data_IF_693863733261
#
_entry.id   IF_693863733261
#
_cell.length_a   1.000
_cell.length_b   1.000
_cell.length_c   1.000
_cell.angle_alpha   90.00
_cell.angle_beta   90.00
_cell.angle_gamma   90.00
#
_symmetry.space_group_name_H-M   'P 1'
#
loop_
_entity.id
_entity.type
_entity.pdbx_description
1 polymer ?
#
# COMPACT_ATOMS: atom_id res chain seq x y z
N UNK A 1 -13.49 6.85 26.60
CA UNK A 1 -13.82 6.44 25.16
C UNK A 1 -13.08 7.47 23.94
N UNK A 2 -12.05 6.37 23.69
CA UNK A 2 -11.33 6.84 22.15
C UNK A 2 -12.61 7.18 21.31
N UNK A 3 -12.05 8.30 20.41
CA UNK A 3 -13.17 7.93 19.34
C UNK A 3 -12.80 7.23 18.05
N UNK A 4 -13.53 5.92 17.46
CA UNK A 4 -13.24 5.43 16.42
C UNK A 4 -12.58 6.16 15.46
N UNK A 5 -11.26 6.29 14.63
CA UNK A 5 -10.33 6.44 14.03
C UNK A 5 -11.06 6.56 12.73
N UNK A 6 -12.04 7.43 12.13
CA UNK A 6 -12.12 6.59 10.24
C UNK A 6 -11.11 6.48 9.89
N UNK A 7 -10.79 4.87 9.58
CA UNK A 7 -9.67 4.54 9.15
C UNK A 7 -9.29 5.09 7.98
N UNK A 8 -8.29 6.05 7.66
CA UNK A 8 -7.68 7.14 6.97
C UNK A 8 -6.49 7.77 7.24
N UNK A 9 -5.80 7.81 6.47
CA UNK A 9 -4.35 8.95 6.64
C UNK A 9 -3.65 8.30 7.78
N UNK A 10 -2.36 7.81 8.18
CA UNK A 10 -1.57 7.46 9.12
C UNK A 10 -0.76 8.64 9.38
N UNK A 11 -1.77 9.60 10.09
CA UNK A 11 -0.69 10.66 11.12
C UNK A 11 -0.80 12.18 10.24
N UNK A 12 -0.30 13.03 10.45
CA UNK A 12 -0.52 14.81 9.83
C UNK A 12 0.26 15.10 8.66
N UNK A 13 -0.23 15.16 7.50
CA UNK A 13 0.08 15.34 6.41
C UNK A 13 0.78 16.66 6.48
N UNK A 14 2.70 16.65 6.07
CA UNK A 14 3.27 17.90 6.02
C UNK A 14 3.02 18.61 5.13
N UNK A 15 2.79 20.26 4.93
CA UNK A 15 1.99 20.86 4.53
C UNK A 15 3.10 21.14 2.81
N UNK A 16 2.70 20.47 1.85
CA UNK A 16 3.07 20.82 0.58
C UNK A 16 2.25 21.83 -0.91
N UNK A 17 3.26 22.06 -1.33
CA UNK A 17 2.47 23.10 -2.75
C UNK A 17 1.44 21.70 -3.67
N UNK A 18 0.40 22.44 -3.26
CA UNK A 18 -0.85 21.71 -4.09
C UNK A 18 -0.85 22.03 -5.56
N UNK A 19 -0.58 21.02 -6.28
CA UNK A 19 -0.72 21.14 -7.69
C UNK A 19 -2.05 20.70 -8.53
N UNK A 20 -2.60 20.10 -8.08
CA UNK A 20 -3.53 19.39 -8.55
C UNK A 20 -5.52 19.78 -8.23
N UNK A 21 -5.92 21.38 -9.06
CA UNK A 21 -7.25 21.60 -8.51
C UNK A 21 -8.37 20.62 -9.06
N UNK A 22 -9.75 21.17 -8.56
CA UNK A 22 -10.66 20.32 -9.01
C UNK A 22 -10.46 20.68 -10.68
N UNK A 23 -11.10 19.50 -11.02
CA UNK A 23 -11.15 19.89 -12.85
C UNK A 23 -10.12 19.42 -13.33
N UNK A 24 -8.92 19.11 -12.66
CA UNK A 24 -7.16 18.54 -13.51
C UNK A 24 -7.95 16.62 -13.59
N UNK A 25 -7.49 16.24 -14.53
CA UNK A 25 -7.41 15.07 -15.12
C UNK A 25 -5.92 14.32 -14.83
N UNK A 26 -5.80 13.28 -14.21
CA UNK A 26 -4.49 12.64 -13.81
C UNK A 26 -4.89 11.54 -14.45
N UNK A 27 -3.74 10.73 -14.41
CA UNK A 27 -3.18 9.21 -14.36
C UNK A 27 -3.57 8.29 -13.48
N UNK A 28 -4.01 7.69 -13.95
CA UNK A 28 -4.08 6.41 -12.68
C UNK A 28 -3.37 5.35 -13.09
N UNK A 29 -2.23 5.29 -11.48
CA UNK A 29 -1.01 4.25 -12.05
C UNK A 29 -1.07 3.24 -11.60
N UNK A 30 -2.80 2.24 -10.54
CA UNK A 30 -2.80 1.20 -10.67
C UNK A 30 -3.46 0.52 -11.59
N UNK A 31 -3.49 -1.29 -11.26
CA UNK A 31 -3.78 -1.94 -12.12
C UNK A 31 -5.15 -2.10 -12.12
N UNK A 32 -6.16 -1.19 -11.76
CA UNK A 32 -7.76 -1.54 -11.43
C UNK A 32 -8.08 -1.49 -13.02
N UNK A 33 -7.77 -0.81 -13.98
CA UNK A 33 -7.92 -0.53 -15.26
C UNK A 33 -8.79 0.84 -15.20
N UNK A 34 -8.70 1.73 -14.28
CA UNK A 34 -9.15 3.04 -15.06
C UNK A 34 -7.87 3.43 -15.86
N UNK A 35 -7.75 4.30 -16.09
CA UNK A 35 -6.64 5.04 -17.20
C UNK A 35 -6.59 6.49 -16.48
N UNK A 36 -7.55 6.89 -16.44
CA UNK A 36 -7.61 9.01 -16.61
C UNK A 36 -8.43 8.78 -15.39
N UNK A 37 -8.32 10.08 -13.94
CA UNK A 37 -8.94 9.82 -13.06
C UNK A 37 -9.53 11.38 -12.98
N UNK A 38 -10.36 12.09 -13.28
CA UNK A 38 -11.06 13.10 -13.14
C UNK A 38 -11.18 13.51 -11.60
N UNK A 39 -10.49 15.01 -11.15
CA UNK A 39 -10.83 15.11 -9.59
C UNK A 39 -11.85 16.15 -9.58
N UNK A 40 -12.41 15.43 -8.43
CA UNK A 40 -14.60 15.98 -7.86
C UNK A 40 -14.26 16.66 -7.32
N UNK A 41 -13.15 16.49 -6.05
CA UNK A 41 -13.39 17.32 -4.58
C UNK A 41 -11.98 16.51 -4.19
N UNK A 42 -11.67 17.47 -3.37
CA UNK A 42 -10.61 16.72 -2.63
C UNK A 42 -10.83 16.81 -0.52
N UNK A 43 -10.64 16.28 -0.20
CA UNK A 43 -11.10 15.47 1.26
C UNK A 43 -9.98 16.29 2.17
N UNK A 44 -11.06 17.21 3.21
CA UNK A 44 -10.34 17.84 4.32
C UNK A 44 -9.80 19.25 3.72
N UNK A 45 -10.44 19.83 2.91
CA UNK A 45 -10.17 21.50 2.44
C UNK A 45 -11.13 21.92 2.67
N UNK A 46 -11.25 22.88 3.24
CA UNK A 46 -12.30 23.80 3.65
C UNK A 46 -12.68 25.13 2.70
N UNK A 47 -13.77 25.25 1.90
CA UNK A 47 -14.10 26.19 1.26
C UNK A 47 -13.66 27.66 1.33
N UNK A 48 -13.13 28.35 0.70
CA UNK A 48 -13.14 29.77 0.55
C UNK A 48 -13.60 30.24 -0.60
N UNK A 49 -13.94 31.61 -0.75
CA UNK A 49 -14.56 32.67 -1.55
C UNK A 49 -13.65 32.21 -2.62
N UNK A 50 -14.48 32.12 -3.84
CA UNK A 50 -13.46 32.42 -5.22
C UNK A 50 -12.29 31.01 -5.43
N UNK A 51 -11.63 30.28 -4.39
CA UNK A 51 -10.90 29.18 -4.62
C UNK A 51 -11.27 27.68 -4.68
N UNK A 52 -10.61 27.47 -5.77
CA UNK A 52 -11.07 25.84 -6.02
C UNK A 52 -10.06 25.00 -4.93
N UNK A 53 -10.56 24.02 -4.24
CA UNK A 53 -10.08 22.97 -3.65
C UNK A 53 -8.87 22.48 -4.97
N UNK A 54 -7.65 22.05 -4.00
CA UNK A 54 -6.32 21.75 -4.34
C UNK A 54 -6.02 20.48 -3.92
N UNK A 55 -5.58 19.37 -4.33
CA UNK A 55 -5.19 18.42 -4.01
C UNK A 55 -3.37 18.31 -4.09
N UNK A 56 -2.66 18.05 -3.52
CA UNK A 56 -1.50 17.58 -3.51
C UNK A 56 -0.96 16.07 -3.27
N UNK A 57 0.76 15.46 -3.51
CA UNK A 57 0.62 14.10 -2.71
C UNK A 57 0.43 13.72 -1.83
N UNK A 58 -0.12 12.70 -1.85
CA UNK A 58 -0.87 12.14 -0.12
C UNK A 58 -2.37 12.24 -0.04
N UNK A 59 -2.89 13.60 -0.52
CA UNK A 59 -3.87 13.83 -0.67
C UNK A 59 -4.84 12.52 -0.96
N UNK A 60 -6.16 12.80 -0.51
CA UNK A 60 -7.17 11.71 -1.01
C UNK A 60 -7.74 12.83 -1.88
N UNK A 61 -8.57 12.54 -2.66
CA UNK A 61 -9.57 13.27 -3.32
C UNK A 61 -10.58 11.97 -4.01
N UNK A 62 -11.80 12.52 -4.09
CA UNK A 62 -12.74 12.10 -5.08
C UNK A 62 -13.18 12.17 -6.49
N UNK A 63 -12.41 11.34 -7.03
CA UNK A 63 -12.09 10.83 -8.84
C UNK A 63 -13.53 10.04 -9.42
N UNK A 64 -13.71 10.39 -10.72
CA UNK A 64 -14.41 10.07 -11.59
C UNK A 64 -13.61 9.31 -12.56
N UNK A 65 -13.63 8.08 -13.06
CA UNK A 65 -13.03 7.65 -14.20
C UNK A 65 -13.23 8.20 -15.63
N UNK A 66 -12.43 9.22 -16.67
CA UNK A 66 -13.19 9.08 -17.68
C UNK A 66 -12.68 8.44 -18.91
N UNK A 67 -11.47 7.70 -18.81
CA UNK A 67 -11.28 6.37 -19.52
C UNK A 67 -10.41 5.47 -19.22
N UNK A 68 -11.22 4.39 -19.18
CA UNK A 68 -11.14 2.84 -18.41
C UNK A 68 -12.29 2.15 -18.47
N UNK A 69 -12.08 1.04 -18.02
CA UNK A 69 -12.97 -0.06 -18.26
C UNK A 69 -14.62 0.30 -17.52
N UNK A 70 -15.49 0.05 -18.46
CA UNK A 70 -17.16 0.46 -18.54
C UNK A 70 -17.13 1.03 -17.05
N UNK A 71 -16.77 -0.51 -16.06
CA UNK A 71 -17.64 -0.88 -15.04
C UNK A 71 -17.18 0.26 -13.83
N UNK A 72 -16.53 0.96 -14.20
CA UNK A 72 -15.25 1.70 -13.48
C UNK A 72 -15.65 3.19 -13.66
N UNK A 73 -16.31 3.27 -15.16
CA UNK A 73 -16.83 4.62 -15.75
C UNK A 73 -18.07 4.82 -15.24
N UNK A 74 -18.61 6.25 -14.51
CA UNK A 74 -19.58 6.95 -14.39
C UNK A 74 -19.89 7.34 -13.02
N UNK A 75 -18.59 6.04 -11.86
CA UNK A 75 -18.70 5.98 -10.48
C UNK A 75 -18.40 7.07 -9.61
N UNK A 76 -18.51 7.50 -8.39
CA UNK A 76 -17.69 8.20 -7.79
C UNK A 76 -16.73 7.21 -7.04
N UNK A 77 -15.55 7.50 -7.07
CA UNK A 77 -14.57 6.32 -6.35
C UNK A 77 -13.86 7.65 -5.76
N UNK A 78 -13.03 7.30 -4.62
CA UNK A 78 -11.72 7.66 -3.60
C UNK A 78 -10.66 7.56 -4.18
N UNK A 79 -9.68 8.23 -4.51
CA UNK A 79 -8.41 7.78 -4.87
C UNK A 79 -7.27 8.95 -3.90
N UNK A 80 -6.15 8.36 -4.27
CA UNK A 80 -4.84 9.18 -3.59
C UNK A 80 -3.84 9.55 -4.69
N UNK A 81 -3.36 11.20 -4.37
CA UNK A 81 -2.09 11.41 -5.26
C UNK A 81 -1.42 10.73 -4.64
N UNK A 82 -0.52 10.19 -5.72
CA UNK A 82 0.95 9.58 -5.81
C UNK A 82 2.05 10.53 -6.18
N UNK A 83 1.96 10.83 -6.98
CA UNK A 83 2.58 11.80 -8.21
C UNK A 83 2.31 13.46 -8.62
N UNK A 84 3.04 13.95 -8.62
CA UNK A 84 2.88 15.42 -9.10
C UNK A 84 3.85 16.42 -9.94
N UNK A 85 3.47 16.82 -10.93
CA UNK A 85 4.48 17.73 -11.68
C UNK A 85 4.60 19.00 -10.79
N UNK A 86 3.69 19.31 -10.45
CA UNK A 86 3.87 20.63 -9.77
C UNK A 86 5.28 20.50 -8.35
N UNK A 87 6.11 21.13 -8.55
CA UNK A 87 7.40 21.21 -7.45
C UNK A 87 7.03 21.46 -6.12
N UNK A 88 7.57 20.53 -5.11
CA UNK A 88 7.59 21.30 -3.99
C UNK A 88 8.92 20.76 -3.39
N UNK A 89 8.51 21.42 -1.95
CA UNK A 89 9.56 21.57 -1.11
C UNK A 89 9.55 20.00 0.29
N UNK A 90 10.37 19.24 0.07
CA UNK A 90 10.64 18.23 1.57
C UNK A 90 11.05 18.70 2.61
N UNK A 91 11.20 18.27 3.43
CA UNK A 91 11.78 18.56 5.04
C UNK A 91 13.00 19.05 5.07
N UNK A 92 13.61 18.28 4.12
CA UNK A 92 14.81 17.97 4.42
C UNK A 92 15.55 19.71 3.50
N UNK A 93 14.71 19.93 2.99
CA UNK A 93 14.75 21.43 1.98
C UNK A 93 15.16 20.84 0.33
N UNK A 94 15.20 19.84 0.18
CA UNK A 94 15.32 19.90 -1.38
C UNK A 94 13.86 19.91 -2.13
N UNK A 95 14.08 20.15 -3.07
CA UNK A 95 13.07 20.37 -4.15
C UNK A 95 12.47 19.02 -5.23
N UNK A 96 11.33 18.69 -4.86
CA UNK A 96 10.96 17.39 -5.92
C UNK A 96 9.95 17.57 -7.07
N UNK A 97 10.24 16.65 -8.10
CA UNK A 97 8.86 17.00 -8.70
C UNK A 97 8.81 15.70 -9.82
N UNK A 98 8.21 14.88 -9.95
CA UNK A 98 7.21 14.09 -10.64
C UNK A 98 6.67 14.10 -12.40
N UNK A 99 7.35 13.24 -13.29
CA UNK A 99 6.76 13.31 -15.09
C UNK A 99 5.62 14.00 -14.91
N UNK A 100 4.39 12.85 -14.50
CA UNK A 100 3.10 12.97 -14.73
C UNK A 100 2.57 13.30 -12.90
N UNK A 101 1.28 13.88 -13.75
CA UNK A 101 0.12 13.88 -12.40
C UNK A 101 -0.13 12.21 -12.29
N UNK A 102 -0.30 11.48 -11.24
CA UNK A 102 -1.04 9.92 -11.16
C UNK A 102 -1.32 9.65 -9.44
N UNK A 103 -2.85 8.79 -9.66
CA UNK A 103 -3.23 8.38 -8.24
C UNK A 103 -3.49 7.22 -8.56
N UNK A 104 -3.95 6.44 -7.21
CA UNK A 104 -4.02 5.24 -7.20
C UNK A 104 -5.41 4.97 -6.32
N UNK A 105 -6.44 4.42 -7.17
CA UNK A 105 -7.87 4.30 -6.84
C UNK A 105 -8.09 3.47 -5.16
N UNK A 106 -9.09 4.36 -4.44
CA UNK A 106 -8.42 3.87 -2.95
C UNK A 106 -10.19 3.18 -1.98
N UNK A 107 -10.51 2.40 -1.70
CA UNK A 107 -11.49 2.05 -0.50
C UNK A 107 -11.75 3.38 0.21
N UNK A 108 -12.90 3.09 0.70
CA UNK A 108 -13.47 4.53 2.03
C UNK A 108 -12.12 4.14 3.47
N UNK A 109 -11.62 3.10 3.52
CA UNK A 109 -10.73 2.68 4.35
C UNK A 109 -9.21 3.27 3.95
N UNK A 110 -8.76 3.75 3.01
CA UNK A 110 -7.64 3.93 2.40
C UNK A 110 -7.02 3.05 2.01
N UNK A 111 -7.25 2.04 1.90
CA UNK A 111 -6.94 0.63 1.31
C UNK A 111 -7.05 0.60 -0.49
N UNK A 112 -5.82 0.22 -0.90
CA UNK A 112 -6.03 0.14 -2.08
C UNK A 112 -6.66 -0.83 -3.46
N UNK A 113 -7.43 -0.38 -4.10
CA UNK A 113 -8.23 -1.41 -4.87
C UNK A 113 -7.58 -2.09 -5.82
N UNK A 114 -6.26 -1.09 -6.58
CA UNK A 114 -5.25 -2.52 -7.40
C UNK A 114 -4.79 -2.90 -6.37
N UNK A 115 -3.86 -4.43 -7.23
CA UNK A 115 -2.91 -5.15 -6.41
C UNK A 115 -1.38 -4.07 -6.54
N UNK A 116 -0.99 -4.04 -7.36
CA UNK A 116 0.36 -2.95 -8.39
C UNK A 116 0.05 -1.82 -8.46
N UNK A 117 1.27 -0.84 -8.50
CA UNK A 117 1.40 0.24 -8.81
C UNK A 117 2.26 0.49 -9.62
N UNK A 118 2.03 0.72 -11.12
CA UNK A 118 3.20 1.27 -12.08
C UNK A 118 3.95 2.39 -11.56
N UNK A 119 5.42 2.27 -11.59
CA UNK A 119 6.18 3.81 -11.59
C UNK A 119 6.13 4.07 -10.47
N UNK A 120 7.26 4.68 -10.21
CA UNK A 120 8.01 5.71 -8.84
C UNK A 120 6.47 6.29 -7.70
N UNK A 121 6.88 6.03 -7.01
CA UNK A 121 5.75 6.60 -5.72
C UNK A 121 6.08 7.54 -5.12
N UNK A 122 5.52 8.80 -4.07
CA UNK A 122 6.37 9.73 -3.91
C UNK A 122 6.53 8.91 -2.23
N UNK A 123 7.80 9.50 -1.58
CA UNK A 123 7.72 8.92 -0.09
C UNK A 123 6.49 9.42 0.97
N UNK A 124 5.86 11.00 0.52
CA UNK A 124 5.32 11.65 1.46
C UNK A 124 4.06 10.65 1.48
N UNK A 125 3.50 10.55 0.19
CA UNK A 125 2.29 9.24 0.01
C UNK A 125 2.68 7.73 0.93
N UNK A 126 3.57 7.24 0.76
CA UNK A 126 3.83 6.18 1.44
C UNK A 126 4.04 6.44 2.81
N UNK A 127 4.35 7.33 3.35
CA UNK A 127 5.02 7.24 4.64
C UNK A 127 3.17 7.71 5.71
N UNK A 128 2.30 8.31 4.94
CA UNK A 128 0.78 8.42 5.05
C UNK A 128 -0.18 7.10 4.91
N UNK A 129 0.41 6.32 4.13
CA UNK A 129 -0.88 5.59 3.32
C UNK A 129 -0.07 4.13 3.01
N UNK A 130 0.28 3.79 4.65
CA UNK A 130 1.24 2.25 4.47
C UNK A 130 0.77 1.22 3.26
N UNK A 131 -0.13 1.04 2.73
CA UNK A 131 -0.95 0.01 2.05
C UNK A 131 -0.46 0.61 0.46
N UNK A 132 -0.30 1.68 0.20
CA UNK A 132 0.38 2.17 -0.81
C UNK A 132 1.94 2.40 -1.11
N UNK A 133 2.67 2.11 -0.21
CA UNK A 133 4.04 1.90 0.33
C UNK A 133 4.42 0.35 -0.16
N UNK A 134 3.38 -0.50 0.49
CA UNK A 134 4.12 -1.99 0.70
C UNK A 134 3.34 -2.76 -0.18
N UNK A 135 3.66 -2.04 -1.87
CA UNK A 135 3.59 -2.78 -3.01
C UNK A 135 4.70 -3.80 -3.34
N UNK A 136 5.38 -4.37 -2.35
CA UNK A 136 6.46 -5.00 -2.96
C UNK A 136 5.83 -6.48 -3.19
N UNK A 137 6.64 -7.06 -4.53
CA UNK A 137 5.82 -8.02 -5.20
C UNK A 137 6.28 -9.66 -4.24
N UNK A 138 6.38 -9.54 -3.19
CA UNK A 138 6.77 -10.88 -2.13
C UNK A 138 5.36 -11.70 -1.88
N UNK A 139 4.12 -11.35 -2.57
CA UNK A 139 3.27 -12.23 -2.89
C UNK A 139 2.86 -13.34 -4.04
N UNK A 140 4.27 -13.05 -4.86
CA UNK A 140 4.80 -14.30 -5.71
C UNK A 140 5.34 -15.03 -4.56
N UNK A 141 4.78 -16.26 -4.43
CA UNK A 141 5.26 -17.37 -3.84
C UNK A 141 6.51 -17.62 -4.53
N UNK A 142 7.37 -18.26 -3.60
CA UNK A 142 8.67 -18.82 -3.71
C UNK A 142 8.20 -20.16 -4.69
N UNK A 143 7.74 -20.27 -5.98
CA UNK A 143 8.26 -21.69 -6.44
C UNK A 143 9.89 -21.25 -7.30
N UNK A 144 10.37 -22.09 -7.02
CA UNK A 144 11.65 -22.11 -7.69
C UNK A 144 12.13 -21.89 -8.81
N UNK A 145 12.98 -20.95 -8.04
CA UNK A 145 13.75 -20.08 -9.44
C UNK A 145 15.12 -21.14 -9.92
N UNK A 146 14.51 -21.66 -10.78
CA UNK A 146 15.35 -22.32 -11.63
C UNK A 146 16.97 -21.30 -11.96
N UNK A 147 18.03 -21.59 -11.93
CA UNK A 147 19.07 -20.66 -12.59
C UNK A 147 18.94 -19.98 -13.36
N UNK A 148 18.42 -18.62 -13.56
CA UNK A 148 18.17 -18.32 -14.53
C UNK A 148 19.08 -17.77 -15.71
N UNK A 149 19.30 -18.45 -17.20
CA UNK A 149 20.16 -18.20 -18.04
C UNK A 149 20.62 -16.56 -18.35
N UNK A 150 22.38 -16.37 -18.22
CA UNK A 150 22.35 -15.02 -18.60
C UNK A 150 22.09 -14.11 -19.93
N UNK A 151 21.45 -12.85 -19.48
CA UNK A 151 20.62 -12.55 -20.46
C UNK A 151 21.33 -11.79 -21.84
N UNK A 152 21.24 -13.11 -22.91
CA UNK A 152 21.85 -12.64 -24.04
C UNK A 152 21.31 -11.56 -24.80
N UNK A 153 21.54 -10.15 -24.48
CA UNK A 153 21.19 -9.46 -25.52
C UNK A 153 20.06 -8.29 -25.96
N UNK A 154 19.60 -7.85 -24.73
CA UNK A 154 18.74 -6.63 -25.02
C UNK A 154 19.78 -5.56 -24.39
N UNK A 155 19.84 -4.66 -25.55
CA UNK A 155 20.53 -3.48 -24.67
C UNK A 155 20.17 -2.59 -23.74
N UNK A 156 20.33 -3.32 -22.44
CA UNK A 156 19.76 -2.88 -20.70
C UNK A 156 20.60 -1.24 -20.93
N UNK A 157 19.46 -0.35 -20.84
CA UNK A 157 20.31 0.92 -20.92
C UNK A 157 19.89 0.92 -19.19
N UNK A 158 21.71 0.75 -18.50
CA UNK A 158 22.20 1.00 -17.15
C UNK A 158 22.66 2.44 -17.29
N UNK A 159 21.99 3.01 -16.42
CA UNK A 159 22.15 4.65 -15.74
C UNK A 159 23.42 4.52 -14.33
N UNK A 160 24.44 4.75 -14.60
CA UNK A 160 25.42 4.67 -13.37
C UNK A 160 24.70 5.91 -12.73
N UNK A 161 24.83 5.85 -11.09
CA UNK A 161 24.54 6.98 -10.20
C UNK A 161 26.37 8.09 -10.69
N UNK A 162 25.67 9.55 -10.76
CA UNK A 162 27.22 10.37 -11.06
C UNK A 162 27.05 10.72 -12.74
N UNK A 163 26.87 9.90 -13.21
CA UNK A 163 26.55 9.82 -15.25
C UNK A 163 25.67 11.43 -15.28
N UNK A 164 26.00 12.24 -16.43
CA UNK A 164 25.12 13.01 -16.80
C UNK A 164 24.27 12.39 -17.91
N UNK A 165 22.65 12.55 -17.89
CA UNK A 165 21.93 11.87 -18.99
C UNK A 165 21.39 13.30 -19.62
N UNK A 166 21.31 12.86 -20.96
CA UNK A 166 20.40 13.98 -21.59
C UNK A 166 19.32 13.34 -22.60
N UNK A 167 18.32 13.66 -22.32
CA UNK A 167 17.57 12.88 -24.06
C UNK A 167 15.78 13.69 -23.60
N UNK A 168 14.93 13.08 -24.64
CA UNK A 168 14.00 13.96 -24.66
C UNK A 168 12.52 12.73 -24.42
N UNK A 169 11.88 13.03 -23.75
CA UNK A 169 10.55 12.33 -22.81
C UNK A 169 9.60 12.34 -24.42
N UNK A 170 9.10 11.37 -24.30
CA UNK A 170 7.40 11.38 -24.70
C UNK A 170 6.48 12.33 -24.98
N UNK A 171 7.08 13.30 -24.05
CA UNK A 171 6.10 14.71 -23.79
C UNK A 171 6.95 16.05 -24.90
N UNK A 172 7.66 15.70 -25.67
CA UNK A 172 8.95 16.52 -25.86
C UNK A 172 9.81 17.60 -24.86
N UNK A 173 9.60 17.08 -23.74
CA UNK A 173 10.79 17.72 -23.00
C UNK A 173 12.14 17.58 -23.18
N UNK A 174 13.39 18.04 -23.36
CA UNK A 174 14.40 17.97 -23.06
C UNK A 174 15.02 17.87 -21.69
N UNK A 175 15.38 16.74 -21.54
CA UNK A 175 15.57 16.71 -19.92
C UNK A 175 17.29 16.63 -19.73
N UNK A 176 18.09 17.22 -18.89
CA UNK A 176 19.25 17.15 -18.53
C UNK A 176 19.60 17.01 -17.35
N UNK A 177 20.76 16.27 -16.86
CA UNK A 177 20.91 16.67 -15.14
C UNK A 177 21.88 15.17 -15.05
N UNK A 178 22.22 15.16 -14.44
CA UNK A 178 23.00 14.19 -13.37
C UNK A 178 21.94 13.21 -12.64
N UNK A 179 22.80 11.81 -12.94
CA UNK A 179 21.84 10.64 -12.07
C UNK A 179 21.81 10.58 -10.73
N UNK A 180 21.18 10.33 -9.86
CA UNK A 180 20.91 9.89 -8.16
C UNK A 180 20.98 8.22 -8.05
N UNK A 181 20.18 7.57 -8.68
CA UNK A 181 19.75 6.83 -8.53
C UNK A 181 18.77 5.72 -9.91
N UNK A 182 18.73 4.75 -10.04
CA UNK A 182 18.49 3.82 -11.30
C UNK A 182 18.07 2.65 -10.60
N UNK A 183 16.70 2.57 -11.46
CA UNK A 183 15.94 1.07 -10.78
C UNK A 183 15.14 0.78 -11.96
N UNK A 184 15.58 -0.57 -12.30
CA UNK A 184 15.15 -1.13 -13.86
C UNK A 184 14.01 -1.63 -13.63
N UNK A 185 13.55 -2.72 -12.39
CA UNK A 185 12.22 -3.37 -11.87
C UNK A 185 11.45 -2.57 -11.78
N UNK A 186 11.53 -1.25 -11.20
CA UNK A 186 10.85 -0.32 -10.68
C UNK A 186 10.43 1.02 -11.57
N UNK A 187 11.04 0.62 -13.28
CA UNK A 187 11.32 1.91 -14.14
C UNK A 187 11.29 2.85 -13.49
N UNK A 188 11.70 3.64 -12.65
CA UNK A 188 12.66 4.75 -12.66
C UNK A 188 14.18 5.24 -12.68
N UNK A 189 14.19 6.38 -13.26
CA UNK A 189 14.88 7.23 -13.07
C UNK A 189 14.90 8.78 -12.16
N UNK A 190 16.14 8.76 -11.02
CA UNK A 190 16.17 9.93 -9.90
C UNK A 190 17.51 10.88 -10.64
N UNK A 191 17.36 12.10 -10.90
CA UNK A 191 18.36 12.54 -11.62
C UNK A 191 17.75 14.16 -10.67
N UNK A 192 19.57 14.79 -10.90
CA UNK A 192 19.18 16.45 -10.41
C UNK A 192 19.20 17.28 -11.95
N UNK A 193 18.02 17.68 -11.90
CA UNK A 193 17.92 18.67 -13.01
C UNK A 193 18.72 19.49 -12.96
N UNK A 194 19.79 20.32 -14.17
CA UNK A 194 20.57 21.14 -13.92
C UNK A 194 19.89 22.33 -15.10
N UNK A 195 18.59 22.61 -15.25
CA UNK A 195 18.07 23.70 -16.22
C UNK A 195 17.72 24.78 -15.66
N UNK A 196 17.86 24.82 -14.32
CA UNK A 196 17.61 25.63 -12.86
C UNK A 196 18.52 26.40 -12.54
N UNK A 197 18.24 27.59 -11.51
CA UNK A 197 19.41 28.16 -10.68
C UNK A 197 18.99 27.39 -9.52
N UNK A 198 18.53 26.22 -9.19
CA UNK A 198 17.73 25.82 -7.44
C UNK A 198 17.94 24.44 -8.44
N UNK A 199 18.92 22.99 -7.71
CA UNK A 199 18.77 21.98 -7.96
C UNK A 199 17.61 21.66 -7.57
N UNK A 200 16.63 21.05 -8.50
CA UNK A 200 15.33 20.44 -8.39
C UNK A 200 15.44 18.49 -9.06
N UNK A 201 15.19 17.90 -7.84
CA UNK A 201 15.39 16.38 -8.01
C UNK A 201 14.00 16.13 -9.05
N UNK A 202 14.46 15.86 -10.06
CA UNK A 202 13.38 15.09 -11.05
C UNK A 202 13.54 13.18 -10.91
N UNK A 203 12.01 13.16 -10.70
CA UNK A 203 11.52 11.40 -10.86
C UNK A 203 11.05 10.84 -12.50
N UNK A 204 11.36 10.18 -13.00
CA UNK A 204 11.54 9.95 -14.13
C UNK A 204 10.94 8.63 -14.08
N UNK A 205 9.95 8.26 -14.93
CA UNK A 205 9.20 7.20 -15.23
C UNK A 205 9.73 6.34 -16.83
N UNK A 206 10.49 5.03 -16.66
CA UNK A 206 11.39 5.01 -17.66
C UNK A 206 10.11 4.27 -19.09
N UNK A 207 9.26 4.32 -18.57
CA UNK A 207 8.61 4.32 -20.15
C UNK A 207 7.47 5.29 -20.34
N UNK A 208 8.40 6.67 -20.04
CA UNK A 208 8.09 7.90 -20.54
C UNK A 208 9.13 8.47 -21.20
N UNK A 209 10.23 7.77 -21.17
CA UNK A 209 11.62 8.34 -21.39
C UNK A 209 12.19 7.61 -23.26
N UNK A 210 12.02 8.63 -23.92
CA UNK A 210 12.14 8.13 -25.29
C UNK A 210 13.64 7.51 -25.51
N UNK A 211 13.86 6.32 -26.68
CA UNK A 211 15.16 5.68 -26.80
C UNK A 211 16.43 6.63 -27.43
N UNK A 212 15.84 7.74 -27.35
CA UNK A 212 17.12 8.95 -27.50
C UNK A 212 17.56 9.10 -26.59
N UNK A 213 17.73 8.96 -25.28
CA UNK A 213 18.14 9.35 -23.96
C UNK A 213 19.74 8.69 -24.09
N UNK A 214 20.48 9.57 -23.93
CA UNK A 214 21.99 9.35 -23.53
C UNK A 214 22.66 9.80 -22.44
N UNK A 215 23.22 8.98 -22.49
CA UNK A 215 24.63 9.45 -21.43
C UNK A 215 25.34 10.15 -22.21
N UNK A 216 25.92 11.42 -21.90
CA UNK A 216 26.50 12.46 -22.07
C UNK A 216 28.07 12.74 -21.54
N UNK A 217 27.96 12.27 -20.09
CA UNK A 217 28.87 12.02 -19.35
C UNK A 217 29.28 11.16 -18.65
N UNK A 218 30.00 10.16 -18.40
CA UNK A 218 30.19 9.10 -17.27
C UNK A 218 31.17 9.62 -16.36
N UNK A 219 30.70 9.41 -15.29
CA UNK A 219 31.35 10.36 -14.11
C UNK A 219 30.94 8.95 -13.07
N UNK A 220 31.29 8.33 -12.30
CA UNK A 220 30.90 7.53 -11.66
C UNK A 220 31.36 8.04 -10.47
N UNK A 221 32.98 8.25 -10.47
CA UNK A 221 33.12 8.79 -9.56
C UNK A 221 33.15 10.17 -8.70
N UNK A 222 32.64 10.84 -9.17
CA UNK A 222 31.83 12.12 -8.85
C UNK A 222 30.59 11.61 -8.31
N UNK A 223 29.88 10.71 -8.12
CA UNK A 223 28.84 10.77 -6.62
C UNK A 223 28.86 10.74 -5.84
N UNK A 224 28.04 12.16 -4.97
CA UNK A 224 27.73 12.62 -3.89
C UNK A 224 27.08 11.79 -3.48
N UNK A 225 26.86 11.00 -2.37
CA UNK A 225 25.57 10.54 -2.36
C UNK A 225 24.81 11.52 -1.45
N UNK A 226 23.46 11.97 -1.84
CA UNK A 226 22.56 13.00 -0.77
C UNK A 226 22.73 12.67 0.47
N UNK A 227 23.11 12.83 1.52
CA UNK A 227 22.69 12.83 2.94
C UNK A 227 21.31 12.43 3.26
N UNK A 228 20.84 11.53 2.92
CA UNK A 228 19.05 11.76 3.41
C UNK A 228 19.17 11.29 4.91
N UNK A 229 18.92 12.03 5.54
CA UNK A 229 18.79 11.49 7.16
C UNK A 229 18.21 9.55 7.00
N UNK A 230 19.00 8.94 6.82
CA UNK A 230 18.87 7.74 6.59
C UNK A 230 17.78 6.99 7.61
N UNK A 231 16.27 6.76 7.23
CA UNK A 231 15.69 6.16 8.40
C UNK A 231 16.22 4.45 7.87
N UNK A 232 16.71 4.18 8.93
CA UNK A 232 17.50 3.11 9.55
C UNK A 232 16.57 1.86 8.89
N UNK A 233 17.23 0.78 8.20
CA UNK A 233 16.52 -0.31 7.65
C UNK A 233 15.80 -0.88 8.51
N UNK A 234 16.11 -0.87 10.23
CA UNK A 234 15.15 -1.24 11.64
C UNK A 234 14.04 -0.17 11.61
N UNK A 235 13.99 1.13 11.12
CA UNK A 235 12.63 2.24 11.52
C UNK A 235 11.71 1.67 10.28
N UNK A 236 12.33 1.31 8.93
CA UNK A 236 11.29 0.60 8.05
C UNK A 236 10.63 -0.16 8.43
N UNK A 237 11.82 -1.72 8.69
CA UNK A 237 11.07 -2.70 9.26
C UNK A 237 10.00 -2.85 10.91
N UNK A 238 10.58 -1.38 11.51
CA UNK A 238 9.48 -1.71 13.02
C UNK A 238 8.10 -0.59 12.06
N UNK A 239 7.85 -0.20 11.27
CA UNK A 239 6.92 0.47 10.33
C UNK A 239 5.94 -0.53 9.65
N UNK A 240 6.41 -1.44 9.18
CA UNK A 240 6.13 -2.49 8.60
C UNK A 240 5.43 -3.50 9.57
N UNK A 241 6.31 -4.18 10.60
CA UNK A 241 5.82 -4.62 12.13
C UNK A 241 4.60 -4.18 12.14
N UNK A 242 4.70 -2.61 12.67
CA UNK A 242 3.83 -2.10 13.67
C UNK A 242 2.84 -2.00 12.88
N UNK A 243 2.78 -1.49 11.43
CA UNK A 243 0.88 -1.58 10.39
C UNK A 243 0.99 -2.86 10.60
N UNK A 244 1.28 -4.36 10.13
CA UNK A 244 1.04 -5.52 10.32
C UNK A 244 0.65 -5.94 11.97
N UNK A 245 1.58 -5.45 13.16
CA UNK A 245 0.79 -5.91 14.51
C UNK A 245 -0.38 -5.50 14.35
N UNK A 246 -0.85 -3.68 14.43
CA UNK A 246 -1.71 -3.02 13.75
C UNK A 246 -3.32 -4.26 13.53
N UNK A 247 -2.76 -4.31 12.84
CA UNK A 247 -3.80 -5.10 11.50
C UNK A 247 -4.33 -6.61 12.64
N UNK A 248 -3.27 -7.06 13.26
CA UNK A 248 -3.03 -8.61 14.06
C UNK A 248 -3.43 -8.26 15.42
N UNK A 249 -3.22 -7.56 16.63
CA UNK A 249 -3.48 -7.26 17.51
C UNK A 249 -5.19 -6.93 17.63
N UNK A 250 -6.09 -6.55 16.54
CA UNK A 250 -7.17 -6.63 16.50
C UNK A 250 -8.38 -8.23 16.43
N UNK A 251 -7.21 -8.62 15.47
CA UNK A 251 -7.54 -10.34 15.71
C UNK A 251 -7.60 -11.26 16.08
N UNK A 252 -6.28 -11.14 17.40
CA UNK A 252 -5.50 -12.13 17.91
C UNK A 252 -5.68 -11.66 19.52
N UNK A 253 -7.60 -11.90 20.07
CA UNK A 253 -7.32 -12.56 21.26
C UNK A 253 -6.39 -13.62 21.85
N UNK A 254 -5.89 -13.41 23.23
CA UNK A 254 -5.24 -14.64 23.91
C UNK A 254 -6.23 -15.95 24.21
N UNK A 255 -7.68 -15.57 24.14
CA UNK A 255 -8.49 -17.16 24.31
C UNK A 255 -9.46 -17.32 23.47
N UNK A 256 -9.13 -17.46 21.88
CA UNK A 256 -9.54 -17.89 20.65
C UNK A 256 -9.45 -18.63 20.47
N UNK A 257 -9.88 -20.13 19.57
CA UNK A 257 -9.54 -20.73 19.01
C UNK A 257 -8.83 -20.52 17.36
N UNK A 258 -7.99 -21.27 16.94
CA UNK A 258 -7.58 -21.02 15.36
C UNK A 258 -8.18 -21.00 14.57
N UNK A 259 -9.68 -21.69 14.43
CA UNK A 259 -11.03 -21.54 14.12
C UNK A 259 -11.75 -20.50 13.89
N UNK A 260 -11.83 -19.47 15.38
CA UNK A 260 -12.37 -18.34 15.11
C UNK A 260 -11.58 -17.51 14.91
N UNK A 261 -10.37 -17.03 15.06
CA UNK A 261 -8.92 -16.44 14.43
C UNK A 261 -9.51 -16.17 13.17
N UNK A 262 -9.30 -17.56 12.23
CA UNK A 262 -9.43 -17.48 10.94
C UNK A 262 -10.82 -17.24 10.15
N UNK A 263 -12.09 -17.71 10.80
CA UNK A 263 -13.26 -16.62 10.85
C UNK A 263 -13.01 -15.36 10.78
N UNK A 264 -12.35 -14.66 12.11
CA UNK A 264 -12.85 -13.25 12.04
C UNK A 264 -11.60 -12.60 11.15
N UNK A 265 -10.58 -13.10 10.41
CA UNK A 265 -9.94 -12.39 9.58
C UNK A 265 -10.93 -12.46 8.45
N UNK A 266 -11.23 -13.36 7.91
CA UNK A 266 -12.20 -13.55 7.03
C UNK A 266 -13.42 -12.80 6.67
N UNK A 267 -14.04 -12.27 7.95
CA UNK A 267 -14.76 -11.64 7.89
C UNK A 267 -14.31 -9.68 8.09
N UNK A 268 -13.14 -9.66 8.56
CA UNK A 268 -13.34 -8.17 8.59
C UNK A 268 -12.83 -8.03 7.27
N UNK A 269 -11.93 -8.80 6.43
CA UNK A 269 -11.47 -8.42 4.97
C UNK A 269 -12.66 -7.78 4.34
N UNK A 270 -13.55 -8.10 4.34
CA UNK A 270 -15.46 -8.12 3.38
C UNK A 270 -16.23 -7.31 4.47
N UNK A 271 -16.53 -7.45 5.57
CA UNK A 271 -17.34 -6.83 6.43
C UNK A 271 -16.52 -5.18 7.14
N UNK A 272 -17.42 -4.15 6.93
CA UNK A 272 -16.92 -3.27 7.79
C UNK A 272 -17.87 -3.64 9.50
N UNK A 273 -17.08 -3.49 10.63
CA UNK A 273 -17.23 -3.14 12.14
C UNK A 273 -17.52 -5.11 12.77
N UNK A 274 -16.62 -5.90 12.40
CA UNK A 274 -15.97 -6.57 12.84
C UNK A 274 -15.78 -6.69 14.49
N UNK A 275 -16.51 -7.39 15.84
CA UNK A 275 -15.75 -7.18 16.97
C UNK A 275 -15.81 -9.00 17.74
N UNK A 276 -14.75 -8.95 18.44
CA UNK A 276 -15.24 -9.91 19.69
C UNK A 276 -15.79 -9.43 20.83
N UNK A 277 -16.98 -10.50 21.35
CA UNK A 277 -17.56 -10.52 22.37
C UNK A 277 -17.37 -11.77 22.83
N UNK A 278 -16.43 -11.43 23.90
CA UNK A 278 -15.90 -12.76 24.60
C UNK A 278 -15.25 -13.76 23.28
N UNK A 279 -16.16 -15.18 23.37
CA UNK A 279 -16.03 -15.98 22.57
C UNK A 279 -16.56 -15.93 21.17
N UNK A 280 -17.86 -14.84 20.99
CA UNK A 280 -18.59 -14.31 20.03
C UNK A 280 -17.82 -13.31 18.96
N UNK A 281 -18.00 -13.58 17.60
CA UNK A 281 -17.61 -12.53 16.42
C UNK A 281 -19.34 -11.99 16.30
N UNK A 282 -19.24 -10.85 16.87
CA UNK A 282 -20.42 -9.57 16.39
C UNK A 282 -19.89 -9.05 15.07
N UNK A 283 -21.05 -8.95 14.16
CA UNK A 283 -21.04 -8.56 12.57
C UNK A 283 -22.12 -7.71 12.22
N UNK A 284 -22.30 -6.66 11.92
CA UNK A 284 -23.33 -5.89 11.28
C UNK A 284 -23.74 -4.94 12.40
N UNK A 285 -23.16 -4.20 13.50
CA UNK A 285 -23.15 -3.62 14.57
C UNK A 285 -24.35 -4.72 15.55
N UNK A 286 -23.75 -5.51 15.56
CA UNK A 286 -25.00 -6.31 16.91
C UNK A 286 -25.86 -7.16 16.60
N UNK A 287 -26.56 -6.99 14.89
CA UNK A 287 -27.00 -7.94 14.66
C UNK A 287 -26.85 -9.62 14.34
N UNK A 288 -25.66 -9.74 14.13
CA UNK A 288 -25.57 -11.24 14.07
C UNK A 288 -24.29 -11.73 14.93
N UNK A 289 -24.11 -12.53 15.35
CA UNK A 289 -23.41 -13.03 16.48
C UNK A 289 -22.75 -14.52 15.98
N UNK A 290 -21.72 -15.42 15.68
CA UNK A 290 -20.82 -16.31 15.18
C UNK A 290 -20.28 -16.81 16.38
N UNK A 291 -20.58 -18.11 16.99
CA UNK A 291 -20.36 -18.68 18.21
C UNK A 291 -19.49 -19.84 17.64
N UNK A 292 -18.42 -20.73 18.62
CA UNK A 292 -17.35 -21.68 18.38
C UNK A 292 -18.24 -22.85 17.49
N UNK A 293 -18.54 -23.34 16.92
CA UNK A 293 -16.91 -23.98 16.05
C UNK A 293 -16.72 -22.51 14.43
N UNK A 294 -17.49 -21.70 14.58
CA UNK A 294 -17.32 -20.64 13.45
C UNK A 294 -17.94 -20.82 12.08
N UNK A 295 -18.14 -21.76 11.85
CA UNK A 295 -18.79 -22.36 10.36
C UNK A 295 -20.04 -22.03 9.71
N UNK A 296 -20.25 -22.18 8.69
CA UNK A 296 -21.56 -21.42 8.28
C UNK A 296 -22.80 -21.47 8.77
N UNK A 297 -23.03 -22.43 9.74
CA UNK A 297 -24.10 -23.29 10.70
C UNK A 297 -24.18 -21.87 11.83
N UNK A 298 -22.74 -22.10 12.26
CA UNK A 298 -23.22 -21.45 13.87
C UNK A 298 -23.02 -19.87 13.55
N UNK A 299 -23.88 -19.77 12.19
CA UNK A 299 -24.36 -17.68 12.39
C UNK A 299 -26.01 -17.50 13.38
N UNK A 300 -25.69 -16.92 14.39
CA UNK A 300 -27.23 -16.59 14.72
C UNK A 300 -27.21 -15.31 14.34
N UNK A 301 -28.74 -15.05 14.73
CA UNK A 301 -29.55 -13.45 14.27
C UNK A 301 -29.89 -12.98 15.72
N UNK A 302 -29.71 -11.65 16.38
CA UNK A 302 -29.88 -11.63 17.60
C UNK A 302 -30.71 -10.37 17.54
N UNK A 303 -31.13 -9.57 16.23
CA UNK A 303 -32.52 -8.92 15.92
C UNK A 303 -33.89 -9.31 15.46
N UNK A 304 -34.70 -8.92 15.45
CA UNK A 304 -36.01 -9.14 14.70
C UNK A 304 -35.71 -9.66 13.53
N UNK A 305 -36.64 -10.64 12.44
CA UNK A 305 -36.25 -11.09 11.46
C UNK A 305 -36.71 -10.62 10.18
N UNK A 306 -35.77 -9.86 9.38
CA UNK A 306 -36.42 -9.25 8.47
C UNK A 306 -35.55 -9.44 7.20
N UNK A 307 -36.35 -9.26 5.50
CA UNK A 307 -35.62 -9.53 4.54
C UNK A 307 -33.95 -9.08 4.20
N UNK A 308 -33.91 -7.76 5.42
CA UNK A 308 -32.47 -7.57 5.12
C UNK A 308 -31.37 -8.11 6.09
N UNK A 309 -32.16 -8.78 7.32
CA UNK A 309 -31.51 -9.64 8.03
C UNK A 309 -30.67 -10.97 7.72
N UNK A 310 -31.83 -11.30 6.89
CA UNK A 310 -31.69 -12.54 6.20
C UNK A 310 -30.72 -12.44 5.38
N UNK A 311 -30.60 -11.61 4.28
CA UNK A 311 -29.18 -11.35 3.59
C UNK A 311 -28.22 -10.82 3.88
N UNK A 312 -27.96 -10.81 4.81
CA UNK A 312 -27.01 -10.10 5.56
C UNK A 312 -26.23 -11.57 6.32
N UNK A 313 -27.30 -12.45 6.94
CA UNK A 313 -26.62 -13.69 7.73
C UNK A 313 -26.21 -14.83 6.39
N UNK A 314 -26.74 -14.78 4.81
CA UNK A 314 -26.28 -15.26 3.60
C UNK A 314 -25.03 -15.07 3.51
N UNK A 315 -24.76 -13.79 3.24
CA UNK A 315 -23.67 -12.86 3.06
C UNK A 315 -22.16 -13.57 3.88
N UNK A 316 -22.48 -13.35 5.32
CA UNK A 316 -21.63 -13.88 6.61
C UNK A 316 -21.02 -15.42 5.65
N UNK A 317 -22.62 -16.42 6.06
CA UNK A 317 -22.43 -17.62 5.29
C UNK A 317 -21.58 -18.12 4.04
N UNK A 318 -21.66 -17.15 3.64
CA UNK A 318 -20.78 -17.40 1.60
C UNK A 318 -19.28 -16.80 2.30
N UNK A 319 -19.25 -15.80 2.93
CA UNK A 319 -17.67 -15.38 3.19
C UNK A 319 -16.99 -16.44 4.40
N UNK A 320 -17.84 -17.48 5.16
CA UNK A 320 -17.26 -18.01 6.19
C UNK A 320 -16.83 -19.55 5.12
N UNK A 321 -17.66 -19.89 4.10
CA UNK A 321 -17.89 -20.86 3.12
C UNK A 321 -16.67 -20.64 1.90
N UNK A 322 -16.12 -19.32 2.15
CA UNK A 322 -14.70 -19.45 0.99
C UNK A 322 -13.59 -20.46 1.35
N UNK A 323 -12.99 -21.06 0.61
CA UNK A 323 -11.83 -21.47 0.18
C UNK A 323 -10.75 -20.42 1.19
N UNK A 324 -9.98 -21.06 1.98
CA UNK A 324 -9.32 -19.86 2.59
C UNK A 324 -7.93 -20.50 1.82
N UNK A 325 -7.38 -19.15 0.66
CA UNK A 325 -5.99 -19.24 0.19
C UNK A 325 -5.07 -19.20 1.44
N UNK A 326 -4.47 -20.88 1.25
CA UNK A 326 -2.90 -20.87 2.32
C UNK A 326 -2.52 -19.21 2.30
N UNK A 327 -2.45 -18.48 3.44
CA UNK A 327 -0.97 -17.09 3.55
C UNK A 327 0.08 -18.04 4.14
N UNK A 328 0.71 -17.51 3.47
CA UNK A 328 2.02 -18.18 3.42
C UNK A 328 2.89 -16.97 4.42
N UNK A 329 2.48 -17.53 5.29
CA UNK A 329 3.14 -17.46 6.82
C UNK A 329 2.41 -17.87 7.77
N UNK A 330 2.36 -19.32 7.61
CA UNK A 330 2.14 -20.28 8.40
C UNK A 330 3.00 -21.66 9.08
N UNK A 331 4.33 -21.91 8.74
CA UNK A 331 5.01 -22.25 9.36
C UNK A 331 6.10 -22.37 10.86
N UNK A 332 5.85 -20.69 11.39
CA UNK A 332 6.37 -20.96 13.05
C UNK A 332 5.56 -20.82 13.94
N UNK A 333 4.38 -21.88 14.18
CA UNK A 333 4.02 -21.54 15.38
C UNK A 333 2.86 -22.70 16.00
N UNK A 334 3.89 -23.83 15.76
CA UNK A 334 3.66 -24.84 16.71
C UNK A 334 3.83 -24.42 18.05
N UNK A 335 2.64 -24.52 18.70
CA UNK A 335 2.57 -25.01 19.71
C UNK A 335 3.44 -24.88 21.24
N UNK A 336 3.28 -24.18 21.93
CA UNK A 336 3.47 -24.04 23.58
C UNK A 336 1.96 -24.46 24.04
N UNK A 337 2.03 -26.18 24.30
CA UNK A 337 1.09 -26.15 25.34
C UNK A 337 2.52 -26.66 26.52
N UNK A 338 3.08 -25.84 27.17
CA UNK A 338 3.53 -26.46 28.24
C UNK A 338 2.76 -27.61 29.07
N UNK A 339 2.31 -28.95 28.78
CA UNK A 339 1.68 -29.88 29.57
C UNK A 339 2.37 -30.19 30.48
N UNK A 340 1.87 -29.51 31.88
CA UNK A 340 2.40 -29.97 33.04
C UNK A 340 1.62 -31.14 33.84
N UNK A 341 1.74 -31.83 34.90
CA UNK A 341 1.57 -33.27 34.56
C UNK A 341 1.91 -34.38 34.27
N UNK A 342 2.86 -35.31 34.63
CA UNK A 342 3.28 -36.48 34.78
C UNK A 342 3.77 -36.62 36.29
N UNK A 343 3.87 -37.65 37.04
CA UNK A 343 3.61 -37.93 38.00
C UNK A 343 5.13 -38.02 38.14
N UNK A 344 6.18 -38.19 39.44
CA UNK A 344 7.53 -38.34 39.65
C UNK A 344 7.25 -39.39 40.74
N UNK A 345 7.17 -41.02 39.68
CA UNK A 345 7.59 -41.68 40.97
C UNK A 345 8.63 -42.04 41.54
N UNK A 346 8.77 -41.95 42.91
CA UNK A 346 9.97 -42.00 43.89
C UNK A 346 9.92 -43.41 44.28
N UNK A 347 11.18 -44.48 43.14
CA UNK A 347 11.12 -45.68 43.69
C UNK A 347 13.01 -45.52 43.54
N UNK A 348 13.47 -45.89 44.61
CA UNK A 348 15.11 -45.97 44.95
C UNK A 348 15.10 -47.30 44.83
N UNK A 349 16.30 -47.85 43.55
CA UNK A 349 16.58 -48.86 43.37
C UNK A 349 18.49 -48.95 43.53
N UNK A 350 18.39 -49.69 44.60
CA UNK A 350 19.86 -50.17 45.21
C UNK A 350 20.48 -50.59 43.66
N UNK A 351 21.85 -50.48 43.39
CA UNK A 351 22.94 -51.23 42.74
C UNK A 351 23.38 -52.48 43.19
N UNK A 352 24.00 -53.45 42.48
CA UNK A 352 24.33 -54.22 42.99
C UNK A 352 26.01 -54.22 42.86
N UNK A 353 26.72 -55.11 44.09
CA UNK A 353 28.87 -54.92 43.76
C UNK A 353 28.74 -54.90 42.60
#
# INVERSE_FOLDING_TARGET
MSKRGRGGASGAKFRISLGLPVGAVINCADNTGAKNLFVIAVYGIRGRLNRLPSAGVGDMFVASVKKGKPELRKKVLQAVVIRQRKQFRRKDGTFIYFEDNAGVIVNNKGEMKGSAITGPVAKECADLWTMVGVTDDESKGACHRAPVPEPTTVSEMVFPPGSVVQGTTVLNQTVTGQVLGFDQERKMLIMRDSAGPKPVMRFLNLDMVNENFKITEDRPNDFVPFNFSKATEQQLNDRVRKAVQKRESSALMCDVSIEGQRAFIALRKTLDQVKWDNEKIIVFDGKISIEPPYDAESVKLLEADNQNNRCAVEQVKRILNKPQIPTPLATTLSLKRDDADAPIDRSPQMGPN
#
